data_IF_653404699459
#
_entry.id   IF_653404699459
#
_cell.length_a   1.000
_cell.length_b   1.000
_cell.length_c   1.000
_cell.angle_alpha   90.00
_cell.angle_beta   90.00
_cell.angle_gamma   90.00
#
_symmetry.space_group_name_H-M   'P 1'
#
loop_
_entity.id
_entity.type
_entity.pdbx_description
1 polymer ?
#
# COMPACT_ATOMS: atom_id res chain seq x y z
N UNK A 1 16.61 -4.52 25.51
CA UNK A 1 15.95 -4.59 23.98
C UNK A 1 16.64 -4.94 23.11
N UNK A 2 16.47 -5.77 22.21
CA UNK A 2 16.99 -6.45 21.15
C UNK A 2 16.44 -5.81 19.97
N UNK A 3 17.02 -4.39 19.88
CA UNK A 3 16.78 -3.94 18.61
C UNK A 3 17.02 -4.07 17.30
N UNK A 4 16.57 -4.66 16.16
CA UNK A 4 17.69 -4.48 15.10
C UNK A 4 17.72 -3.09 14.38
N UNK A 5 18.90 -2.85 13.67
CA UNK A 5 19.08 -2.07 13.12
C UNK A 5 19.09 -1.71 11.64
N UNK A 6 19.16 -0.95 10.48
CA UNK A 6 19.11 -1.56 9.23
C UNK A 6 19.65 0.22 9.14
N UNK A 7 20.61 0.06 8.24
CA UNK A 7 21.42 0.97 7.30
C UNK A 7 20.73 1.54 6.23
N UNK A 8 20.07 2.54 5.89
CA UNK A 8 19.23 2.84 4.80
C UNK A 8 20.46 4.13 3.51
N UNK A 9 20.96 3.42 2.65
CA UNK A 9 21.04 4.79 1.75
C UNK A 9 20.31 5.79 0.93
N UNK A 10 20.64 6.75 1.31
CA UNK A 10 19.37 7.50 0.88
C UNK A 10 20.77 8.43 -0.03
N UNK A 11 19.87 9.94 -0.56
CA UNK A 11 19.82 10.67 -2.05
C UNK A 11 21.59 11.15 -1.71
N UNK A 12 21.55 11.89 -0.15
CA UNK A 12 22.04 12.71 0.49
C UNK A 12 23.01 12.63 1.81
N UNK A 13 22.93 10.82 1.98
CA UNK A 13 23.95 9.75 2.76
C UNK A 13 23.34 8.89 3.13
N UNK A 14 24.27 8.28 4.38
CA UNK A 14 23.20 7.11 5.00
C UNK A 14 21.98 7.66 5.83
N UNK A 15 21.65 6.35 6.69
CA UNK A 15 20.74 7.25 7.54
C UNK A 15 20.22 5.51 8.44
N UNK A 16 20.50 5.22 10.02
CA UNK A 16 20.30 4.50 10.32
C UNK A 16 18.65 4.48 11.12
N UNK A 17 17.95 3.39 10.47
CA UNK A 17 16.62 2.98 10.99
C UNK A 17 17.05 1.92 11.64
N UNK A 18 16.03 1.86 13.22
CA UNK A 18 16.03 1.13 14.16
C UNK A 18 14.13 0.56 14.54
N UNK A 19 14.55 -0.98 14.53
CA UNK A 19 13.04 -1.41 14.17
C UNK A 19 12.89 -2.48 15.12
N UNK A 20 11.94 -2.58 15.97
CA UNK A 20 11.74 -3.62 17.21
C UNK A 20 10.34 -4.48 16.31
N UNK A 21 10.40 -5.56 17.48
CA UNK A 21 8.93 -6.81 16.46
C UNK A 21 7.76 -5.85 16.46
N UNK A 22 7.13 -4.54 17.29
CA UNK A 22 6.29 -3.81 17.07
C UNK A 22 6.16 -2.77 15.69
N UNK A 23 7.46 -3.31 15.00
CA UNK A 23 7.31 -2.37 14.06
C UNK A 23 6.59 -2.92 12.57
N UNK A 24 5.30 -2.14 12.35
CA UNK A 24 4.94 -3.00 11.12
C UNK A 24 5.47 -3.17 10.05
N UNK A 25 6.15 -3.76 9.07
CA UNK A 25 6.89 -3.88 7.78
C UNK A 25 5.53 -4.14 6.70
N UNK A 26 5.85 -3.43 5.67
CA UNK A 26 4.97 -3.17 4.08
C UNK A 26 6.16 -3.86 3.07
N UNK A 27 5.53 -4.85 2.39
CA UNK A 27 6.44 -4.90 0.80
C UNK A 27 5.45 -4.64 -0.06
N UNK A 28 5.74 -3.60 -0.27
CA UNK A 28 4.68 -3.04 -2.35
C UNK A 28 5.37 -3.92 -3.32
N UNK A 29 4.48 -4.47 -4.17
CA UNK A 29 4.99 -5.64 -5.24
C UNK A 29 4.13 -5.30 -6.07
N UNK A 30 4.55 -5.06 -7.85
CA UNK A 30 3.26 -4.95 -8.91
C UNK A 30 2.66 -6.06 -8.79
N UNK A 31 1.14 -5.37 -8.88
CA UNK A 31 0.21 -6.46 -8.90
C UNK A 31 -0.24 -5.97 -10.43
N UNK A 32 -1.59 -7.27 -10.61
CA UNK A 32 -2.28 -7.09 -12.01
C UNK A 32 -4.03 -7.55 -11.49
N UNK A 33 -5.04 -7.60 -12.40
CA UNK A 33 -5.92 -7.58 -12.11
C UNK A 33 -6.49 -9.07 -11.84
N UNK A 34 -5.12 -10.56 -12.23
CA UNK A 34 -5.54 -11.45 -11.40
C UNK A 34 -5.26 -11.76 -10.28
N UNK A 35 -4.28 -10.88 -9.93
CA UNK A 35 -4.08 -10.66 -8.15
C UNK A 35 -5.33 -9.91 -7.03
N UNK A 36 -6.84 -9.61 -8.13
CA UNK A 36 -8.14 -9.23 -7.47
C UNK A 36 -8.66 -10.19 -7.57
N UNK A 37 -8.97 -10.94 -6.13
CA UNK A 37 -9.37 -11.48 -5.85
C UNK A 37 -10.89 -11.34 -4.67
N UNK A 38 -11.57 -12.05 -4.94
CA UNK A 38 -13.20 -12.05 -4.22
C UNK A 38 -12.62 -12.36 -2.51
N UNK A 39 -13.04 -11.24 -1.79
CA UNK A 39 -12.56 -10.99 -0.28
C UNK A 39 -11.05 -10.67 -0.01
N UNK A 40 -10.39 -9.79 -1.10
CA UNK A 40 -9.26 -9.18 -0.78
C UNK A 40 -9.82 -7.94 -0.77
N UNK A 41 -8.79 -7.15 -0.42
CA UNK A 41 -9.11 -5.24 0.54
C UNK A 41 -8.74 -4.78 -0.47
N UNK A 42 -8.72 -3.78 -1.06
CA UNK A 42 -8.45 -3.44 -1.89
C UNK A 42 -8.89 -1.84 -1.50
N UNK A 43 -7.58 -0.45 -2.24
CA UNK A 43 -7.94 0.48 -2.44
C UNK A 43 -8.53 0.88 -3.82
N UNK A 44 -9.13 1.82 -4.38
CA UNK A 44 -9.20 2.51 -5.54
C UNK A 44 -9.36 3.82 -5.46
N UNK A 45 -8.28 3.97 -6.55
CA UNK A 45 -8.17 5.03 -6.79
C UNK A 45 -8.78 5.51 -7.77
N UNK A 46 -9.95 7.13 -8.28
CA UNK A 46 -10.78 6.82 -9.29
C UNK A 46 -10.04 8.18 -10.22
N UNK A 47 -10.45 7.65 -11.45
CA UNK A 47 -9.90 8.94 -12.46
C UNK A 47 -10.57 10.20 -12.26
N UNK A 48 -9.95 10.91 -12.10
CA UNK A 48 -10.85 12.67 -12.23
C UNK A 48 -12.20 13.00 -12.83
N UNK A 49 -12.62 12.45 -13.52
CA UNK A 49 -13.13 12.16 -14.27
C UNK A 49 -14.19 11.07 -13.86
N UNK A 50 -14.64 10.16 -13.22
CA UNK A 50 -15.38 9.45 -12.21
C UNK A 50 -15.55 10.34 -11.19
N UNK A 51 -16.94 10.03 -10.49
CA UNK A 51 -17.46 10.56 -9.70
C UNK A 51 -17.90 9.43 -8.72
N UNK A 52 -17.76 9.35 -7.81
CA UNK A 52 -18.31 8.28 -6.64
C UNK A 52 -19.55 8.16 -6.63
N UNK A 53 -20.57 9.32 -6.74
CA UNK A 53 -21.58 9.56 -6.64
C UNK A 53 -22.57 8.24 -7.33
N UNK A 54 -22.28 7.50 -8.27
CA UNK A 54 -22.95 7.26 -9.68
C UNK A 54 -23.10 5.70 -9.31
N UNK A 55 -22.64 5.04 -8.23
CA UNK A 55 -22.87 3.63 -8.31
C UNK A 55 -21.54 2.89 -9.17
N UNK A 56 -21.02 3.35 -10.32
CA UNK A 56 -19.75 2.76 -11.05
C UNK A 56 -18.48 4.01 -11.26
N UNK A 57 -17.85 3.36 -10.85
CA UNK A 57 -16.04 4.50 -10.77
C UNK A 57 -15.17 4.21 -11.62
N UNK A 58 -14.82 4.67 -12.43
CA UNK A 58 -13.21 3.79 -13.03
C UNK A 58 -11.75 4.03 -12.50
N UNK A 59 -11.20 2.87 -12.28
CA UNK A 59 -10.19 3.09 -11.42
C UNK A 59 -9.19 3.82 -12.22
N UNK A 60 -8.31 4.39 -11.49
CA UNK A 60 -7.12 5.01 -12.05
C UNK A 60 -5.92 4.19 -11.74
N UNK A 61 -5.80 3.57 -10.35
CA UNK A 61 -4.74 2.99 -9.59
C UNK A 61 -6.20 2.09 -8.76
N UNK A 62 -5.64 0.42 -8.85
CA UNK A 62 -6.01 0.02 -7.22
C UNK A 62 -5.04 -0.62 -6.74
N UNK A 63 -4.89 -0.43 -5.46
CA UNK A 63 -4.28 -0.97 -4.74
C UNK A 63 -4.50 -2.08 -3.53
N UNK A 64 -4.11 -3.11 -3.65
CA UNK A 64 -4.10 -4.58 -3.31
C UNK A 64 -3.53 -4.10 -1.50
N UNK A 65 -4.73 -4.47 -0.55
CA UNK A 65 -4.09 -4.25 0.83
C UNK A 65 -4.13 -5.55 1.35
N UNK A 66 -3.34 -5.72 2.49
CA UNK A 66 -4.02 -6.81 3.69
C UNK A 66 -5.22 -6.03 4.30
N UNK A 67 -6.35 -7.35 5.10
CA UNK A 67 -6.79 -6.63 5.87
C UNK A 67 -5.72 -6.48 6.98
N UNK A 68 -6.33 -5.71 7.71
CA UNK A 68 -5.70 -4.90 9.64
C UNK A 68 -7.05 -5.75 10.59
N UNK A 69 -6.48 -6.49 10.96
CA UNK A 69 -7.64 -7.26 12.40
C UNK A 69 -8.91 -7.63 11.42
N UNK A 70 -9.02 -8.39 10.42
CA UNK A 70 -9.75 -8.93 9.90
C UNK A 70 -10.82 -7.82 9.31
N UNK A 71 -10.19 -6.77 9.06
CA UNK A 71 -10.97 -5.51 8.40
C UNK A 71 -10.48 -4.58 7.37
N UNK A 72 -11.17 -4.40 6.50
CA UNK A 72 -10.55 -3.83 4.83
C UNK A 72 -10.77 -2.22 5.57
N UNK A 73 -9.50 -1.71 5.93
CA UNK A 73 -9.63 -0.46 5.82
C UNK A 73 -10.07 0.62 5.42
N UNK A 74 -11.24 1.51 5.58
CA UNK A 74 -12.13 2.27 5.41
C UNK A 74 -11.50 3.32 4.85
N UNK A 75 -12.31 4.43 4.41
CA UNK A 75 -12.47 5.23 3.29
C UNK A 75 -11.50 6.48 4.94
N UNK A 76 -9.82 6.60 3.82
CA UNK A 76 -9.14 7.72 4.51
C UNK A 76 -9.36 8.75 3.87
N UNK A 77 -10.27 9.90 3.64
CA UNK A 77 -10.71 10.92 3.74
C UNK A 77 -10.42 11.30 1.75
N UNK A 78 -11.11 11.47 1.04
CA UNK A 78 -11.28 12.23 -0.65
C UNK A 78 -11.42 11.48 -1.60
N UNK A 79 -11.45 11.89 -2.59
CA UNK A 79 -12.06 10.74 -3.81
C UNK A 79 -11.86 9.48 -3.54
N UNK A 80 -11.45 9.03 -2.88
CA UNK A 80 -10.82 6.99 -3.02
C UNK A 80 -12.01 6.60 -2.64
N UNK A 81 -11.66 5.38 -2.98
CA UNK A 81 -12.80 4.07 -2.75
C UNK A 81 -12.27 3.15 -1.88
N UNK A 82 -12.82 2.28 -0.93
CA UNK A 82 -11.99 1.03 -0.31
C UNK A 82 -12.75 0.26 0.69
N UNK A 83 -12.60 -1.08 0.17
CA UNK A 83 -13.64 -1.93 0.51
C UNK A 83 -12.82 -3.39 -0.28
N UNK A 84 -13.72 -4.37 0.92
CA UNK A 84 -13.31 -5.91 0.13
C UNK A 84 -13.85 -6.10 -0.76
N UNK A 85 -13.42 -6.70 -2.26
CA UNK A 85 -13.37 -7.27 -3.40
C UNK A 85 -14.79 -8.36 -2.97
N UNK A 86 -16.11 -8.00 -3.57
CA UNK A 86 -17.36 -8.62 -4.10
C UNK A 86 -16.97 -9.59 -5.68
N UNK A 87 -17.68 -9.33 -6.35
CA UNK A 87 -17.69 -10.28 -7.28
C UNK A 87 -16.45 -9.68 -8.29
N UNK A 88 -15.90 -10.38 -9.20
CA UNK A 88 -14.30 -10.00 -9.81
C UNK A 88 -15.22 -10.32 -11.25
N UNK A 89 -15.12 -9.36 -12.55
CA UNK A 89 -15.25 -9.76 -13.93
C UNK A 89 -13.92 -9.30 -14.68
N UNK A 90 -14.15 -9.76 -15.90
CA UNK A 90 -13.03 -9.64 -16.54
C UNK A 90 -12.75 -8.02 -16.90
N UNK A 91 -13.32 -7.43 -16.74
CA UNK A 91 -13.26 -5.87 -16.51
C UNK A 91 -13.09 -4.61 -15.87
N UNK A 92 -14.60 -5.48 -14.68
CA UNK A 92 -15.34 -4.61 -13.47
C UNK A 92 -15.23 -5.79 -12.39
N UNK A 93 -14.87 -4.77 -11.15
CA UNK A 93 -15.12 -5.61 -9.55
C UNK A 93 -16.11 -4.87 -9.15
N UNK A 94 -16.98 -5.71 -8.00
CA UNK A 94 -17.63 -4.22 -7.48
C UNK A 94 -16.93 -4.67 -5.57
N UNK A 95 -16.79 -3.61 -5.15
CA UNK A 95 -16.02 -3.41 -3.67
C UNK A 95 -17.35 -3.35 -2.93
N UNK A 96 -17.11 -3.76 -1.48
CA UNK A 96 -17.83 -3.63 -0.23
C UNK A 96 -17.15 -2.91 0.74
N UNK A 97 -17.91 -1.44 0.61
CA UNK A 97 -17.16 -0.96 2.04
C UNK A 97 -17.38 -1.47 3.49
N UNK A 98 -16.42 -1.35 4.34
CA UNK A 98 -16.48 -2.54 5.55
C UNK A 98 -17.48 -1.56 6.17
N UNK A 99 -18.47 -2.16 6.74
CA UNK A 99 -19.83 -2.00 7.65
C UNK A 99 -20.64 -1.30 6.96
N UNK A 100 -20.90 -1.06 5.59
CA UNK A 100 -21.92 -1.01 4.92
C UNK A 100 -22.19 -1.98 3.34
N UNK A 101 -23.44 -2.32 3.63
CA UNK A 101 -24.27 -2.87 2.41
C UNK A 101 -23.93 -2.53 0.97
N UNK A 102 -23.31 -1.15 1.22
CA UNK A 102 -22.92 -0.47 -0.23
C UNK A 102 -22.24 -1.23 -1.22
N UNK A 103 -22.33 -1.70 -2.47
CA UNK A 103 -21.44 -2.25 -3.34
C UNK A 103 -21.31 -0.90 -4.01
N UNK A 104 -19.80 -0.48 -4.43
CA UNK A 104 -19.92 0.44 -5.74
C UNK A 104 -18.88 -0.31 -6.70
N UNK A 105 -19.26 -0.61 -7.81
CA UNK A 105 -18.71 -0.62 -9.09
C UNK A 105 -17.50 0.09 -9.72
N UNK A 106 -16.10 -1.42 -9.74
CA UNK A 106 -15.07 -0.01 -9.75
C UNK A 106 -15.58 -0.96 -11.45
N UNK A 107 -14.82 -0.21 -12.56
CA UNK A 107 -14.09 -0.82 -14.07
C UNK A 107 -12.65 -0.47 -13.87
N UNK A 108 -12.12 -1.43 -14.79
CA UNK A 108 -10.97 -1.24 -15.10
C UNK A 108 -10.27 -1.33 -16.32
N UNK A 109 -9.31 -0.77 -16.71
CA UNK A 109 -8.65 -0.60 -18.18
C UNK A 109 -7.07 -0.42 -17.98
N UNK A 110 -7.08 -0.71 -19.47
CA UNK A 110 -5.21 -0.82 -19.32
C UNK A 110 -4.85 0.33 -19.00
N UNK A 111 -4.77 1.23 -18.57
CA UNK A 111 -4.66 2.73 -17.66
C UNK A 111 -4.63 2.30 -16.77
N UNK A 112 -5.27 1.23 -16.26
CA UNK A 112 -5.49 1.16 -14.17
C UNK A 112 -4.01 0.62 -13.98
N UNK A 113 -3.44 1.17 -12.62
CA UNK A 113 -1.87 0.41 -12.14
C UNK A 113 -2.52 0.04 -11.04
N UNK A 114 -2.19 -1.26 -11.20
CA UNK A 114 -2.02 -2.18 -10.12
C UNK A 114 -1.12 -1.92 -9.51
N UNK A 115 -0.59 -2.43 -8.25
CA UNK A 115 -0.16 -2.42 -6.44
C UNK A 115 -0.80 -3.38 -5.77
N UNK A 116 0.02 -3.89 -5.50
CA UNK A 116 -0.33 -4.82 -4.04
C UNK A 116 0.72 -4.54 -2.83
N UNK A 117 0.15 -4.28 -1.50
CA UNK A 117 1.20 -4.18 -0.38
C UNK A 117 0.90 -5.63 0.14
N UNK A 118 1.92 -6.18 0.63
CA UNK A 118 2.25 -6.95 1.60
C UNK A 118 2.31 -6.97 2.80
N UNK A 119 1.79 -7.85 3.91
CA UNK A 119 2.58 -7.30 5.23
C UNK A 119 3.65 -8.74 5.07
N UNK A 120 4.70 -8.13 5.81
CA UNK A 120 6.28 -8.30 5.36
C UNK A 120 6.43 -8.31 6.72
N UNK A 121 7.52 -8.98 6.99
CA UNK A 121 9.16 -9.10 8.35
C UNK A 121 10.23 -8.58 7.74
N UNK A 122 10.83 -8.38 8.76
CA UNK A 122 12.52 -8.07 8.51
C UNK A 122 13.59 -8.57 7.84
N UNK A 123 12.95 -10.34 7.61
CA UNK A 123 13.11 -10.53 6.27
C UNK A 123 13.12 -10.18 5.05
N UNK A 124 12.00 -9.65 4.57
CA UNK A 124 11.95 -9.08 3.38
C UNK A 124 12.92 -7.83 2.88
N UNK A 125 13.24 -7.19 4.28
CA UNK A 125 14.19 -6.11 3.68
C UNK A 125 15.56 -6.62 2.91
N UNK A 126 15.99 -6.92 1.56
CA UNK A 126 16.58 -6.80 1.13
C UNK A 126 17.79 -5.73 0.54
N UNK A 127 18.88 -6.39 0.74
CA UNK A 127 19.85 -4.76 -0.06
C UNK A 127 19.80 -4.81 -1.33
N UNK A 128 19.38 -3.92 -2.22
CA UNK A 128 19.06 -3.22 -3.51
C UNK A 128 17.75 -2.74 -4.04
N UNK A 129 16.76 -2.92 -2.22
CA UNK A 129 15.40 -2.43 -2.64
C UNK A 129 15.14 -1.41 -1.85
N UNK A 130 14.16 -0.47 -2.39
CA UNK A 130 14.02 0.51 -1.67
C UNK A 130 13.16 0.94 -0.57
N UNK A 131 13.80 0.86 0.74
CA UNK A 131 13.29 1.50 2.26
C UNK A 131 12.66 2.97 2.29
N UNK A 132 11.21 3.11 2.69
CA UNK A 132 10.86 4.05 3.48
C UNK A 132 10.32 3.72 4.80
N UNK A 133 11.18 4.31 6.04
CA UNK A 133 10.55 4.04 7.11
C UNK A 133 10.10 5.29 7.55
N UNK A 134 9.08 5.02 8.50
CA UNK A 134 8.21 6.18 8.94
C UNK A 134 8.58 6.31 10.76
N UNK A 135 8.56 7.51 11.37
CA UNK A 135 9.62 7.15 12.86
C UNK A 135 9.11 8.15 13.54
N UNK A 136 9.78 8.14 14.65
CA UNK A 136 10.11 9.50 15.61
C UNK A 136 12.46 9.14 15.21
N UNK A 137 12.29 10.28 15.11
CA UNK A 137 14.26 10.76 15.53
C UNK A 137 14.46 10.37 16.67
N UNK A 138 15.49 9.86 17.44
CA UNK A 138 15.55 10.07 18.58
C UNK A 138 16.86 10.66 18.93
N UNK A 139 17.20 11.13 19.89
CA UNK A 139 18.84 12.51 20.22
C UNK A 139 19.89 11.46 19.82
N UNK A 140 20.13 10.36 19.24
CA UNK A 140 20.98 9.70 18.78
C UNK A 140 21.28 9.88 16.96
N UNK A 141 20.24 10.62 16.61
CA UNK A 141 19.97 10.56 15.25
C UNK A 141 19.78 9.24 14.62
N UNK A 142 18.80 8.25 14.95
CA UNK A 142 18.76 6.79 14.72
C UNK A 142 17.10 7.71 14.25
N UNK A 143 16.55 6.69 12.99
CA UNK A 143 14.89 6.83 12.95
C UNK A 143 14.47 5.77 14.01
N UNK A 144 13.92 5.75 14.63
CA UNK A 144 12.77 4.30 15.34
C UNK A 144 11.54 4.10 14.65
N UNK A 145 11.68 3.25 13.54
CA UNK A 145 10.92 3.09 13.05
C UNK A 145 9.31 2.21 13.50
N UNK A 146 8.35 3.38 13.48
CA UNK A 146 7.27 2.19 13.72
C UNK A 146 6.89 2.01 12.44
N UNK A 147 7.06 2.30 11.64
CA UNK A 147 6.43 1.31 10.44
C UNK A 147 7.47 1.23 9.21
N UNK A 148 7.62 0.28 8.43
CA UNK A 148 8.48 0.40 7.24
C UNK A 148 8.21 -0.36 5.91
N UNK A 149 7.78 0.56 5.10
CA UNK A 149 7.57 0.23 3.39
C UNK A 149 8.78 -0.41 2.59
N UNK A 150 8.96 -1.27 2.42
CA UNK A 150 10.15 -1.78 1.16
C UNK A 150 9.37 -2.22 -0.27
N UNK A 151 9.99 -1.52 -0.71
CA UNK A 151 9.63 -1.59 -2.48
C UNK A 151 10.35 -2.67 -3.92
N UNK A 152 10.47 -2.86 -4.51
CA UNK A 152 11.14 -3.20 -5.30
C UNK A 152 12.15 -1.85 -6.20
N UNK A 153 13.34 -1.14 -6.31
CA UNK A 153 13.48 -0.78 -6.69
C UNK A 153 13.22 -0.36 -8.46
N UNK A 154 13.12 0.74 -9.07
CA UNK A 154 12.50 0.84 -10.28
C UNK A 154 14.02 1.57 -11.21
N UNK A 155 14.33 0.85 -11.78
CA UNK A 155 15.80 0.95 -12.46
C UNK A 155 16.34 1.79 -11.65
N UNK A 156 17.20 1.26 -10.24
CA UNK A 156 17.98 1.33 -9.73
C UNK A 156 17.83 2.69 -8.79
N UNK A 157 16.72 3.11 -8.87
CA UNK A 157 16.14 4.71 -8.26
C UNK A 157 14.92 4.02 -7.45
N UNK A 158 15.00 4.75 -5.95
CA UNK A 158 14.44 4.80 -4.98
C UNK A 158 13.29 6.57 -5.42
N UNK A 159 12.11 6.45 -5.67
CA UNK A 159 11.64 8.00 -5.74
C UNK A 159 11.35 7.81 -4.17
N UNK A 160 12.54 8.67 -3.75
CA UNK A 160 11.97 9.19 -2.43
C UNK A 160 11.46 9.96 -1.97
N UNK A 161 10.31 9.84 -0.62
CA UNK A 161 9.64 10.63 -0.34
C UNK A 161 10.08 11.84 -0.21
N UNK A 162 8.84 12.68 -1.05
CA UNK A 162 8.77 13.85 -0.96
C UNK A 162 7.83 14.39 0.05
N UNK A 163 8.19 14.80 1.30
CA UNK A 163 7.74 15.27 2.37
C UNK A 163 8.17 14.77 3.29
#
# INVERSE_FOLDING_TARGET
MSGNTIQVTQQNGSATVDFTSSTKIWSFARAQLSDVAAGTCVFVRPTRDSNAGSGTVTAAAVQIVPSSNGQCPGLRGGRQVAGAVGTVNNNTFTIAASGTAAQTSVSVSDKTRYGRRLAADAQAISQGECLSAFGTKDSGGALQAASIAVRPARKGSCPGSQG
#
